data_IF_230657106041
#
_entry.id   IF_230657106041
#
_cell.length_a   1.000
_cell.length_b   1.000
_cell.length_c   1.000
_cell.angle_alpha   90.00
_cell.angle_beta   90.00
_cell.angle_gamma   90.00
#
_symmetry.space_group_name_H-M   'P 1'
#
loop_
_entity.id
_entity.type
_entity.pdbx_description
1 polymer ?
#
# COMPACT_ATOMS: atom_id res chain seq x y z
N UNK A 1 17.30 -22.19 -18.92
CA UNK A 1 17.67 -21.00 -18.25
C UNK A 1 17.66 -21.05 -16.74
N UNK A 2 17.92 -21.05 -15.66
CA UNK A 2 17.73 -21.57 -14.42
C UNK A 2 17.04 -20.14 -13.62
N UNK A 3 15.53 -20.28 -12.91
CA UNK A 3 15.31 -19.46 -12.21
C UNK A 3 15.68 -19.08 -11.00
N UNK A 4 16.90 -18.72 -10.86
CA UNK A 4 17.93 -18.39 -9.30
C UNK A 4 18.11 -17.21 -9.47
N UNK A 5 17.39 -16.41 -8.88
CA UNK A 5 17.20 -15.07 -8.37
C UNK A 5 18.66 -14.59 -7.57
N UNK A 6 19.65 -13.69 -8.06
CA UNK A 6 20.41 -12.77 -7.85
C UNK A 6 20.92 -11.87 -6.57
N UNK A 7 19.31 -11.71 -6.60
CA UNK A 7 19.21 -10.45 -5.39
C UNK A 7 17.63 -10.83 -4.83
N UNK A 8 17.59 -10.46 -3.56
CA UNK A 8 15.94 -10.28 -3.16
C UNK A 8 15.06 -9.41 -3.56
N UNK A 9 15.80 -8.21 -4.23
CA UNK A 9 14.78 -7.38 -5.30
C UNK A 9 14.54 -7.36 -6.65
N UNK A 10 14.38 -9.08 -7.24
CA UNK A 10 13.81 -9.44 -8.21
C UNK A 10 12.69 -9.81 -7.76
N UNK A 11 12.39 -10.29 -6.97
CA UNK A 11 11.42 -10.57 -5.74
C UNK A 11 10.05 -9.89 -5.60
N UNK A 12 10.78 -8.78 -5.53
CA UNK A 12 9.61 -7.44 -5.52
C UNK A 12 8.72 -8.10 -6.73
N UNK A 13 7.42 -7.68 -6.40
CA UNK A 13 6.53 -7.92 -7.87
C UNK A 13 6.26 -8.92 -8.46
N UNK A 14 5.42 -8.93 -9.78
CA UNK A 14 5.02 -10.16 -10.28
C UNK A 14 4.21 -10.99 -9.13
N UNK A 15 3.16 -10.79 -7.88
CA UNK A 15 2.26 -11.16 -6.81
C UNK A 15 1.11 -12.01 -7.76
N UNK A 16 0.86 -12.95 -7.39
CA UNK A 16 -0.84 -13.49 -8.11
C UNK A 16 -2.14 -12.28 -7.58
N UNK A 17 -3.08 -12.76 -8.60
CA UNK A 17 -4.20 -12.99 -8.63
C UNK A 17 -4.85 -14.15 -7.63
N UNK A 18 -5.79 -13.99 -6.61
CA UNK A 18 -6.44 -15.07 -5.86
C UNK A 18 -8.35 -15.01 -6.17
N UNK A 19 -8.89 -16.18 -7.29
CA UNK A 19 -9.96 -15.83 -7.13
C UNK A 19 -10.68 -16.08 -5.61
N UNK A 20 -11.75 -15.33 -5.31
CA UNK A 20 -12.30 -15.34 -3.97
C UNK A 20 -13.44 -16.31 -3.81
N UNK A 21 -13.27 -18.03 -4.07
CA UNK A 21 -14.17 -18.28 -4.21
C UNK A 21 -14.70 -18.41 -2.99
N UNK A 22 -14.38 -18.81 -1.57
CA UNK A 22 -15.06 -19.21 -0.39
C UNK A 22 -15.19 -17.88 0.36
N UNK A 23 -14.50 -17.06 0.03
CA UNK A 23 -15.18 -15.80 0.36
C UNK A 23 -16.38 -15.10 0.36
N UNK A 24 -16.76 -15.35 -1.27
CA UNK A 24 -17.84 -14.56 -2.62
C UNK A 24 -19.07 -15.66 -1.57
N UNK A 25 -18.97 -16.96 -1.63
CA UNK A 25 -19.77 -17.88 -1.14
C UNK A 25 -20.30 -17.33 0.30
N UNK A 26 -19.55 -17.55 1.05
CA UNK A 26 -19.95 -16.87 2.64
C UNK A 26 -20.43 -15.73 2.82
N UNK A 27 -20.25 -14.76 2.13
CA UNK A 27 -20.92 -13.47 2.00
C UNK A 27 -21.87 -13.42 0.50
N UNK A 28 -22.45 -14.78 0.15
CA UNK A 28 -23.41 -14.65 -0.90
C UNK A 28 -23.22 -13.45 -2.17
N UNK A 29 -22.43 -13.31 -2.30
CA UNK A 29 -22.03 -12.78 -4.06
C UNK A 29 -21.96 -13.71 -4.89
N UNK A 30 -22.84 -13.95 -5.15
CA UNK A 30 -22.73 -15.07 -6.54
C UNK A 30 -22.81 -14.09 -8.03
N UNK A 31 -23.15 -12.68 -8.46
CA UNK A 31 -23.35 -12.49 -9.48
C UNK A 31 -21.98 -11.53 -10.43
N UNK A 32 -21.15 -11.90 -9.44
CA UNK A 32 -19.51 -11.06 -9.68
C UNK A 32 -18.28 -11.51 -9.29
N UNK A 33 -17.41 -11.40 -10.02
CA UNK A 33 -16.39 -12.36 -9.73
C UNK A 33 -15.48 -11.57 -8.85
N UNK A 34 -14.95 -11.64 -7.69
CA UNK A 34 -14.07 -10.82 -6.96
C UNK A 34 -12.38 -11.60 -6.89
N UNK A 35 -11.40 -10.62 -7.32
CA UNK A 35 -10.33 -10.74 -7.34
C UNK A 35 -9.52 -10.49 -6.49
N UNK A 36 -8.48 -10.92 -5.50
CA UNK A 36 -7.57 -10.49 -4.69
C UNK A 36 -6.43 -10.25 -5.28
N UNK A 37 -5.48 -9.03 -5.37
CA UNK A 37 -3.78 -9.16 -5.53
C UNK A 37 -3.30 -9.10 -4.13
N UNK A 38 -2.83 -9.90 -4.37
CA UNK A 38 -1.92 -10.56 -2.62
C UNK A 38 -0.46 -9.76 -2.75
N UNK A 39 -0.60 -8.40 -2.19
CA UNK A 39 0.66 -7.84 -2.25
C UNK A 39 1.45 -7.79 -1.03
N UNK A 40 0.89 -8.91 0.07
CA UNK A 40 1.65 -9.31 1.25
C UNK A 40 3.07 -10.45 0.82
N UNK A 41 2.84 -11.00 -0.52
CA UNK A 41 3.94 -12.09 -0.86
C UNK A 41 5.04 -11.31 -1.74
N UNK A 42 4.98 -9.71 -1.52
CA UNK A 42 6.53 -8.64 -1.79
C UNK A 42 7.62 -9.62 -0.75
N UNK A 43 8.90 -9.46 -0.66
CA UNK A 43 9.63 -9.64 0.15
C UNK A 43 9.65 -9.23 1.92
N UNK A 44 9.44 -8.23 1.53
CA UNK A 44 9.01 -7.11 2.89
C UNK A 44 8.11 -7.11 3.35
N UNK A 45 6.73 -7.73 2.49
CA UNK A 45 5.51 -8.78 3.27
C UNK A 45 4.43 -7.20 2.44
N UNK A 46 4.95 -6.20 1.76
CA UNK A 46 3.69 -5.23 1.35
C UNK A 46 4.15 -4.61 -0.53
N UNK A 47 3.24 -4.12 -0.31
CA UNK A 47 2.90 -3.40 -1.72
C UNK A 47 4.02 -2.25 -1.76
N UNK A 48 4.27 -1.70 -0.56
CA UNK A 48 5.34 -0.51 -0.83
C UNK A 48 7.02 -0.92 -1.24
N UNK A 49 6.92 -2.26 -0.91
CA UNK A 49 8.34 -2.94 -1.46
C UNK A 49 8.51 -2.30 -2.77
N UNK A 50 7.48 -2.44 -3.89
CA UNK A 50 7.47 -1.87 -5.07
C UNK A 50 7.96 -0.43 -5.31
N UNK A 51 7.17 0.76 -4.16
CA UNK A 51 7.71 1.92 -4.44
C UNK A 51 9.09 2.40 -3.29
N UNK A 52 9.50 1.57 -2.55
CA UNK A 52 11.05 1.76 -2.03
C UNK A 52 12.22 1.25 -3.27
N UNK A 53 11.83 0.16 -3.75
CA UNK A 53 12.74 0.20 -4.69
C UNK A 53 12.60 1.05 -5.87
N UNK A 54 11.18 1.47 -6.13
CA UNK A 54 11.59 2.40 -7.95
C UNK A 54 12.14 3.83 -7.53
N UNK A 55 11.79 4.45 -5.93
CA UNK A 55 12.26 5.75 -5.49
C UNK A 55 13.27 5.72 -5.09
N UNK A 56 14.21 4.79 -4.45
CA UNK A 56 15.61 4.67 -4.41
C UNK A 56 16.44 4.25 -5.67
N UNK A 57 15.91 4.45 -6.55
CA UNK A 57 16.61 3.69 -8.26
C UNK A 57 16.59 4.68 -9.02
N UNK A 58 15.27 5.42 -8.91
CA UNK A 58 15.04 6.96 -9.65
C UNK A 58 16.03 7.77 -8.75
N UNK A 59 16.09 8.07 -7.70
CA UNK A 59 17.22 8.73 -7.35
C UNK A 59 18.91 8.26 -7.30
N UNK A 60 19.17 6.94 -7.39
CA UNK A 60 20.91 6.40 -8.86
C UNK A 60 20.39 6.92 -9.73
N UNK A 61 19.15 6.38 -10.47
CA UNK A 61 19.74 6.99 -11.74
C UNK A 61 19.68 8.50 -12.35
N UNK A 62 19.10 9.33 -11.39
CA UNK A 62 19.07 10.77 -11.41
C UNK A 62 20.38 11.36 -10.44
N UNK A 63 21.43 10.63 -10.02
CA UNK A 63 22.71 10.60 -9.60
C UNK A 63 22.70 11.29 -8.37
N UNK A 64 21.46 11.36 -7.49
CA UNK A 64 21.43 12.15 -6.08
C UNK A 64 21.69 11.05 -5.24
N UNK A 65 21.70 10.00 -5.35
CA UNK A 65 21.59 8.67 -4.29
C UNK A 65 22.75 8.64 -4.60
N UNK A 66 23.87 8.55 -3.95
CA UNK A 66 25.43 7.83 -4.48
C UNK A 66 25.74 6.40 -3.22
N UNK A 67 26.28 5.48 -3.86
CA UNK A 67 26.66 4.42 -3.12
C UNK A 67 27.15 4.73 -1.47
N UNK A 68 26.42 3.96 -0.98
CA UNK A 68 26.72 3.98 0.98
C UNK A 68 26.36 5.51 1.63
N UNK A 69 25.49 5.89 0.43
CA UNK A 69 24.60 7.29 0.73
C UNK A 69 23.65 6.86 2.22
N UNK A 70 23.25 7.87 2.72
CA UNK A 70 22.22 7.29 3.64
C UNK A 70 20.82 7.84 3.45
N UNK A 71 19.93 7.11 3.30
CA UNK A 71 18.61 7.40 3.33
C UNK A 71 17.25 7.48 4.54
N UNK A 72 17.03 8.84 4.13
CA UNK A 72 16.20 9.22 5.39
C UNK A 72 14.54 9.53 5.01
N UNK A 73 13.58 8.94 6.39
CA UNK A 73 12.24 8.88 5.69
C UNK A 73 11.29 8.69 6.78
N UNK A 74 10.39 9.66 6.86
CA UNK A 74 9.65 10.04 8.07
C UNK A 74 8.56 9.14 8.00
N UNK A 75 8.91 7.74 8.74
CA UNK A 75 7.42 7.00 8.07
C UNK A 75 7.46 5.69 9.19
N UNK A 76 6.37 5.35 9.65
CA UNK A 76 6.32 3.85 10.71
C UNK A 76 5.54 3.04 10.29
N UNK A 77 4.89 3.36 9.07
CA UNK A 77 4.58 1.79 7.90
C UNK A 77 4.98 1.38 7.07
N UNK A 78 4.70 0.33 6.42
CA UNK A 78 4.91 -0.33 5.27
C UNK A 78 6.06 0.28 4.31
N UNK A 79 6.32 1.55 3.53
CA UNK A 79 7.14 1.97 3.36
C UNK A 79 8.26 2.24 4.31
N UNK A 80 8.14 2.62 5.44
CA UNK A 80 9.57 2.10 6.40
C UNK A 80 10.29 0.99 6.27
N UNK A 81 9.44 0.39 6.13
CA UNK A 81 10.11 -1.72 6.35
C UNK A 81 10.25 -1.35 4.71
N UNK A 82 10.02 -1.43 3.51
CA UNK A 82 10.36 -1.66 2.25
C UNK A 82 11.75 -0.69 1.86
N UNK A 83 11.94 0.65 2.59
CA UNK A 83 12.88 1.16 2.10
C UNK A 83 13.77 0.56 3.18
N UNK A 84 13.92 0.05 4.38
CA UNK A 84 14.73 -0.71 5.27
C UNK A 84 15.38 -2.33 4.48
N UNK A 85 14.16 -2.57 4.06
CA UNK A 85 14.67 -4.14 3.32
C UNK A 85 15.71 -3.31 1.69
N UNK A 86 15.13 -2.53 1.05
CA UNK A 86 15.77 -2.46 -0.05
C UNK A 86 17.34 -2.02 0.04
N UNK A 87 17.33 -1.01 0.98
CA UNK A 87 18.84 -0.41 1.50
C UNK A 87 19.48 -1.43 2.00
N UNK A 88 19.14 -2.13 3.13
CA UNK A 88 19.86 -2.89 3.17
C UNK A 88 20.39 -4.14 1.83
N UNK A 89 19.56 -4.50 1.26
CA UNK A 89 19.99 -5.43 -0.22
C UNK A 89 20.82 -4.68 -1.03
N UNK A 90 20.92 -2.99 -1.15
CA UNK A 90 21.58 -2.05 -2.03
C UNK A 90 23.25 -1.67 -1.29
N UNK A 91 22.91 -1.82 0.23
CA UNK A 91 24.10 -1.52 0.55
C UNK A 91 24.24 0.14 1.11
N UNK A 92 22.70 0.79 1.13
CA UNK A 92 22.97 1.91 2.01
C UNK A 92 22.26 2.03 3.43
N UNK A 93 22.54 2.88 3.93
CA UNK A 93 21.96 3.35 5.00
C UNK A 93 20.97 3.79 5.02
N UNK A 94 19.40 3.64 6.24
CA UNK A 94 18.31 3.92 6.33
C UNK A 94 18.36 4.21 7.65
N UNK A 95 17.90 5.56 7.97
CA UNK A 95 17.16 6.52 9.14
C UNK A 95 16.09 6.75 8.63
N UNK A 96 15.11 5.91 9.52
CA UNK A 96 13.44 6.43 9.76
C UNK A 96 13.20 6.92 10.94
N UNK A 97 12.24 8.44 10.71
CA UNK A 97 11.88 8.93 11.90
C UNK A 97 10.38 9.03 12.01
N UNK A 98 10.01 8.73 13.43
CA UNK A 98 8.57 7.78 13.66
C UNK A 98 8.78 8.36 15.39
N UNK A 99 7.39 8.43 15.60
CA UNK A 99 6.63 8.82 16.87
C UNK A 99 6.99 7.87 17.75
N UNK A 100 7.32 8.09 19.49
CA UNK A 100 7.68 6.81 20.32
C UNK A 100 6.27 6.15 20.13
N UNK A 101 5.18 6.64 19.69
CA UNK A 101 3.79 5.55 20.28
C UNK A 101 3.39 5.05 19.07
N UNK A 102 4.63 4.38 18.17
CA UNK A 102 4.60 3.36 17.51
C UNK A 102 4.64 1.92 18.06
N UNK A 103 3.76 1.28 17.78
CA UNK A 103 4.50 -0.11 18.52
C UNK A 103 5.87 -1.13 18.72
N UNK A 104 6.19 -1.89 19.08
CA UNK A 104 7.42 -2.44 19.81
C UNK A 104 7.20 -3.22 18.45
N UNK A 105 7.02 -4.02 18.29
CA UNK A 105 6.79 -5.01 16.95
C UNK A 105 7.26 -4.40 15.82
N UNK A 106 6.90 -2.82 15.21
CA UNK A 106 7.27 -1.85 14.01
C UNK A 106 8.37 -1.60 14.07
N UNK A 107 8.99 -1.36 15.67
CA UNK A 107 10.27 -0.23 15.92
C UNK A 107 11.19 -1.95 15.42
N UNK A 108 11.14 -2.63 16.11
CA UNK A 108 11.84 -4.25 16.12
C UNK A 108 11.91 -5.08 14.76
N UNK A 109 10.72 -4.95 14.00
CA UNK A 109 10.90 -5.10 12.88
C UNK A 109 11.60 -3.99 11.58
N UNK A 110 11.50 -2.79 11.82
CA UNK A 110 12.60 -1.52 11.24
C UNK A 110 14.29 -2.03 11.36
N UNK A 111 14.26 -2.41 12.90
CA UNK A 111 15.81 -2.30 13.53
C UNK A 111 16.38 -4.11 13.07
N UNK A 112 15.58 -5.10 12.59
CA UNK A 112 16.01 -6.15 12.25
C UNK A 112 16.35 -6.33 10.50
N UNK A 113 15.60 -5.68 9.82
CA UNK A 113 16.33 -4.46 8.75
C UNK A 113 17.55 -3.63 8.81
N UNK A 114 18.24 -3.73 9.85
CA UNK A 114 19.47 -2.89 9.97
C UNK A 114 18.92 -1.31 10.13
N UNK A 115 17.82 -1.23 9.92
CA UNK A 115 17.58 0.52 10.12
C UNK A 115 17.59 0.97 11.21
N UNK A 116 18.25 2.53 11.39
CA UNK A 116 18.53 3.06 12.24
C UNK A 116 17.09 3.96 12.61
N UNK A 117 16.64 4.09 13.83
CA UNK A 117 15.50 4.57 13.89
C UNK A 117 15.55 6.09 14.94
N UNK A 118 15.01 7.29 14.55
CA UNK A 118 14.83 8.11 15.15
C UNK A 118 13.79 8.41 16.07
N UNK A 119 13.38 8.10 17.21
CA UNK A 119 11.78 8.35 18.06
C UNK A 119 11.56 9.58 18.33
N UNK A 120 10.68 10.47 17.95
CA UNK A 120 10.35 11.55 18.03
C UNK A 120 8.78 12.14 18.94
N UNK A 121 8.98 12.95 19.66
CA UNK A 121 7.70 13.38 20.49
C UNK A 121 6.27 13.03 20.02
N UNK A 122 5.54 11.91 20.86
CA UNK A 122 4.43 11.19 20.27
C UNK A 122 3.29 12.53 20.46
N UNK A 123 3.68 12.85 21.05
CA UNK A 123 2.49 14.17 20.95
C UNK A 123 2.48 14.94 19.55
N UNK A 124 3.56 15.04 18.88
CA UNK A 124 3.44 15.43 17.72
C UNK A 124 3.49 15.12 16.48
N UNK A 125 3.29 13.90 16.73
CA UNK A 125 2.16 12.90 15.29
C UNK A 125 4.07 12.65 14.64
N UNK A 126 3.32 12.55 13.65
CA UNK A 126 3.97 12.62 12.09
C UNK A 126 4.97 14.09 11.69
N UNK A 127 3.79 15.05 12.16
CA UNK A 127 4.17 16.29 11.90
C UNK A 127 5.99 16.37 12.39
N UNK A 128 6.01 15.80 13.86
CA UNK A 128 7.37 16.14 14.36
C UNK A 128 8.37 14.86 13.69
N UNK A 129 7.86 13.50 13.54
CA UNK A 129 8.83 12.59 12.17
C UNK A 129 9.69 13.55 11.31
N UNK A 130 8.12 14.62 10.43
CA UNK A 130 8.55 14.84 9.38
C UNK A 130 9.94 16.60 9.12
N UNK A 131 9.44 16.82 10.54
CA UNK A 131 10.47 18.06 10.64
C UNK A 131 11.58 17.26 10.80
N UNK A 132 12.10 16.52 12.19
CA UNK A 132 13.19 15.49 12.64
C UNK A 132 13.91 14.88 11.41
N UNK A 133 13.18 14.20 10.30
CA UNK A 133 13.64 14.30 9.39
C UNK A 133 14.63 15.07 8.28
N UNK A 134 13.79 16.20 8.17
CA UNK A 134 14.34 17.34 7.53
C UNK A 134 15.71 18.21 8.13
N UNK A 135 15.63 18.21 9.45
CA UNK A 135 16.75 18.80 10.24
C UNK A 135 17.81 17.20 10.48
N UNK A 136 18.14 16.18 10.11
CA UNK A 136 18.78 15.15 9.96
C UNK A 136 19.63 15.18 8.48
N UNK A 137 18.51 15.60 7.45
CA UNK A 137 18.64 15.52 6.05
C UNK A 137 20.33 16.61 5.70
N UNK A 138 19.39 18.02 6.68
CA UNK A 138 20.36 19.35 6.17
C UNK A 138 21.83 19.01 7.07
N UNK A 139 21.98 17.90 8.21
CA UNK A 139 23.11 17.69 9.09
C UNK A 139 24.35 16.73 8.67
N UNK A 140 23.08 15.90 7.82
CA UNK A 140 24.10 14.79 7.06
C UNK A 140 24.02 14.59 5.31
N UNK A 141 25.32 15.06 5.09
CA UNK A 141 26.05 15.05 3.56
C UNK A 141 25.79 14.65 2.69
N UNK A 142 24.93 14.48 1.70
CA UNK A 142 24.37 13.46 0.99
C UNK A 142 23.38 12.51 0.94
N UNK A 143 22.95 12.73 2.19
CA UNK A 143 21.61 11.96 2.32
C UNK A 143 20.12 12.66 1.92
N UNK A 144 19.53 11.92 1.65
CA UNK A 144 18.16 12.12 0.86
C UNK A 144 16.91 11.67 1.43
N UNK A 145 15.81 12.33 1.72
CA UNK A 145 14.17 12.52 1.54
C UNK A 145 13.81 11.73 0.01
N UNK A 146 13.07 10.57 0.62
CA UNK A 146 12.64 10.06 -0.75
C UNK A 146 10.98 10.52 -0.54
N UNK A 147 10.53 11.09 -0.30
CA UNK A 147 8.80 11.44 -0.23
C UNK A 147 7.87 10.87 -0.62
N UNK A 148 7.65 9.90 -0.32
CA UNK A 148 6.62 9.30 -0.63
C UNK A 148 5.10 9.57 -1.16
N UNK A 149 4.80 10.84 -0.72
CA UNK A 149 4.01 11.62 -1.08
C UNK A 149 3.78 12.58 -2.51
N UNK A 150 5.19 12.62 -2.54
CA UNK A 150 5.37 13.69 -3.29
C UNK A 150 6.38 13.21 -4.60
N UNK A 151 6.78 11.73 -4.48
CA UNK A 151 7.68 11.34 -5.50
C UNK A 151 7.08 10.56 -6.87
N UNK A 152 7.19 11.19 -7.90
CA UNK A 152 6.38 10.89 -8.94
C UNK A 152 6.35 9.24 -9.39
N UNK A 153 8.20 8.45 -8.86
CA UNK A 153 8.28 7.11 -9.13
C UNK A 153 7.74 6.10 -8.29
N UNK A 154 6.65 6.58 -7.15
CA UNK A 154 5.57 6.13 -6.88
C UNK A 154 4.72 5.59 -7.85
N UNK A 155 3.60 6.40 -8.16
CA UNK A 155 2.69 6.04 -9.21
C UNK A 155 3.25 5.33 -10.35
N UNK A 156 4.38 5.86 -10.76
CA UNK A 156 5.21 5.26 -12.02
C UNK A 156 5.35 3.88 -12.22
N UNK A 157 6.16 3.10 -10.71
CA UNK A 157 6.73 1.77 -10.47
C UNK A 157 5.09 1.16 -10.89
N UNK A 158 4.13 1.37 -10.15
CA UNK A 158 2.40 0.71 -10.40
C UNK A 158 2.22 0.80 -12.06
N UNK A 159 2.42 2.00 -12.69
CA UNK A 159 1.99 1.99 -13.80
C UNK A 159 2.94 1.08 -15.05
N UNK A 160 3.90 1.03 -14.51
CA UNK A 160 4.75 -0.07 -15.01
C UNK A 160 4.85 -1.66 -14.70
N UNK A 161 4.60 -2.03 -13.49
CA UNK A 161 4.27 -3.30 -13.04
C UNK A 161 3.21 -3.89 -12.73
N UNK A 162 2.68 -3.30 -11.99
CA UNK A 162 1.15 -3.46 -10.63
C UNK A 162 -0.37 -3.36 -11.76
N UNK A 163 0.09 -2.31 -12.91
CA UNK A 163 -1.14 -2.48 -13.44
C UNK A 163 -0.91 -3.26 -14.86
N UNK A 164 -0.10 -3.18 -15.13
CA UNK A 164 0.44 -4.41 -16.39
C UNK A 164 0.35 -6.09 -16.09
N UNK A 165 0.15 -6.36 -15.10
CA UNK A 165 0.18 -7.77 -14.13
C UNK A 165 -1.43 -8.12 -13.62
N UNK A 166 -1.58 -6.96 -13.50
CA UNK A 166 -3.23 -7.04 -13.11
C UNK A 166 -4.18 -7.57 -14.62
N UNK A 167 -3.49 -6.63 -15.51
CA UNK A 167 -4.10 -6.98 -16.79
C UNK A 167 -4.06 -8.54 -17.68
N UNK A 168 -3.02 -8.31 -17.78
CA UNK A 168 -2.17 -10.14 -17.89
C UNK A 168 -2.69 -10.80 -17.29
N UNK A 169 -2.98 -10.89 -16.15
CA UNK A 169 -3.42 -12.27 -15.22
C UNK A 169 -5.21 -12.21 -14.81
N UNK A 170 -5.90 -11.33 -15.73
CA UNK A 170 -7.16 -11.61 -16.23
C UNK A 170 -7.30 -11.63 -17.63
N UNK A 171 -6.29 -11.78 -18.81
CA UNK A 171 -6.52 -11.95 -19.89
C UNK A 171 -7.45 -10.70 -20.76
N UNK A 172 -6.96 -9.29 -20.00
CA UNK A 172 -7.50 -7.90 -19.74
C UNK A 172 -9.58 -7.92 -19.77
N UNK A 173 -9.54 -9.16 -18.96
CA UNK A 173 -11.35 -8.92 -18.47
C UNK A 173 -11.37 -7.85 -17.16
N UNK A 174 -10.33 -7.80 -16.48
CA UNK A 174 -11.02 -6.71 -15.55
C UNK A 174 -12.04 -5.33 -15.62
N UNK A 175 -13.07 -5.42 -14.72
CA UNK A 175 -14.42 -4.32 -15.32
C UNK A 175 -13.88 -3.42 -14.01
N UNK A 176 -13.79 -3.78 -12.62
CA UNK A 176 -13.43 -2.64 -11.40
C UNK A 176 -11.91 -3.12 -11.16
N UNK A 177 -11.12 -2.23 -10.65
CA UNK A 177 -9.80 -1.77 -9.89
C UNK A 177 -10.47 -1.37 -8.49
N UNK A 178 -10.30 -1.76 -7.65
CA UNK A 178 -10.73 -1.00 -6.30
C UNK A 178 -9.17 -1.24 -5.17
N UNK A 179 -8.95 0.06 -4.49
CA UNK A 179 -7.38 0.31 -4.08
C UNK A 179 -7.85 1.45 -3.13
N UNK A 180 -7.21 1.01 -1.64
CA UNK A 180 -7.32 1.84 -0.83
C UNK A 180 -6.61 2.80 -1.01
N UNK A 181 -6.52 4.73 -0.45
CA UNK A 181 -5.54 5.47 -0.91
C UNK A 181 -5.00 5.66 0.00
N UNK A 182 -3.95 5.59 0.33
CA UNK A 182 -2.86 6.33 1.70
C UNK A 182 -1.96 6.84 0.11
N UNK A 183 -1.03 6.91 -0.27
CA UNK A 183 -0.21 7.79 -0.86
C UNK A 183 -1.09 8.42 -2.15
N UNK A 184 -2.38 7.23 -2.63
CA UNK A 184 -2.48 7.38 -3.78
C UNK A 184 -1.52 6.60 -4.96
N UNK A 185 -0.68 6.34 -4.64
CA UNK A 185 0.39 5.97 -5.77
C UNK A 185 0.25 4.67 -6.84
N UNK A 186 -0.57 3.92 -6.14
CA UNK A 186 -0.94 2.36 -6.32
C UNK A 186 -2.63 2.70 -7.46
N UNK A 187 -3.43 3.62 -6.81
CA UNK A 187 -4.18 4.16 -7.39
C UNK A 187 -4.35 4.62 -8.75
N UNK A 188 -3.27 5.58 -8.64
CA UNK A 188 -3.41 6.83 -9.81
C UNK A 188 -2.49 5.64 -10.67
N UNK A 189 -1.19 5.05 -10.53
CA UNK A 189 -0.48 4.08 -11.36
C UNK A 189 -1.11 2.71 -12.33
N UNK A 190 -2.10 1.79 -11.19
CA UNK A 190 -3.06 0.88 -11.89
C UNK A 190 -3.93 1.74 -12.54
N UNK A 191 -4.76 2.81 -12.58
CA UNK A 191 -5.88 3.44 -12.62
C UNK A 191 -5.37 3.86 -14.51
N UNK A 192 -4.48 4.41 -14.32
CA UNK A 192 -3.87 5.22 -15.27
C UNK A 192 -3.59 3.96 -16.54
N UNK A 193 -2.88 3.17 -16.14
CA UNK A 193 -2.80 1.66 -17.27
C UNK A 193 -3.90 0.90 -17.63
N UNK A 194 -4.61 0.65 -16.17
CA UNK A 194 -6.07 -0.14 -17.01
C UNK A 194 -7.15 1.09 -17.71
N UNK A 195 -6.70 2.20 -17.46
CA UNK A 195 -7.82 3.00 -18.51
C UNK A 195 -7.11 3.07 -20.11
N UNK A 196 -5.69 2.86 -19.91
CA UNK A 196 -5.46 2.99 -21.30
C UNK A 196 -5.31 1.95 -21.89
N UNK A 197 -5.87 1.13 -21.34
CA UNK A 197 -5.44 -0.52 -22.50
C UNK A 197 -7.22 -0.23 -22.92
N UNK A 198 -8.33 -0.08 -21.19
CA UNK A 198 -9.72 -0.26 -21.74
C UNK A 198 -10.01 1.08 -20.99
N UNK A 199 -11.05 1.96 -21.70
CA UNK A 199 -11.10 3.62 -21.26
C UNK A 199 -12.76 3.14 -20.11
N UNK A 200 -13.31 2.20 -20.27
CA UNK A 200 -14.69 1.86 -19.47
C UNK A 200 -14.07 0.99 -18.10
N UNK A 201 -12.92 0.31 -17.73
CA UNK A 201 -12.42 0.22 -16.51
C UNK A 201 -12.55 1.36 -15.50
N UNK A 202 -13.35 0.75 -14.18
CA UNK A 202 -14.28 1.64 -13.31
C UNK A 202 -13.15 1.47 -12.20
N UNK A 203 -12.46 2.85 -11.90
CA UNK A 203 -11.60 2.66 -10.93
C UNK A 203 -12.42 3.27 -9.38
N UNK A 204 -12.03 2.77 -8.28
CA UNK A 204 -12.98 2.90 -7.30
C UNK A 204 -11.41 3.19 -5.95
N UNK A 205 -11.64 3.99 -5.17
CA UNK A 205 -11.26 4.53 -4.40
C UNK A 205 -11.65 4.49 -2.93
N UNK A 206 -10.68 3.69 -2.06
CA UNK A 206 -11.61 3.84 -0.87
C UNK A 206 -10.19 4.36 0.11
N UNK A 207 -11.41 4.93 1.27
CA UNK A 207 -11.25 5.83 2.47
C UNK A 207 -12.06 5.43 3.60
N UNK A 208 -11.14 6.11 4.70
CA UNK A 208 -12.03 5.64 5.51
C UNK A 208 -13.20 6.63 6.11
N UNK A 209 -14.44 5.91 6.31
CA UNK A 209 -15.66 7.07 6.65
C UNK A 209 -15.26 8.22 7.88
N UNK A 210 -14.26 8.16 8.77
CA UNK A 210 -14.33 8.85 9.87
C UNK A 210 -13.65 9.92 9.23
N UNK A 211 -12.41 9.58 8.16
CA UNK A 211 -11.49 10.59 7.47
C UNK A 211 -11.90 10.61 6.23
N UNK A 212 -12.73 11.15 5.89
CA UNK A 212 -13.30 10.95 4.07
C UNK A 212 -12.76 12.50 3.47
N UNK A 213 -11.65 12.58 2.93
CA UNK A 213 -10.43 13.48 2.74
C UNK A 213 -10.82 13.83 1.26
N UNK A 214 -11.25 12.70 0.54
CA UNK A 214 -11.09 12.32 -0.67
C UNK A 214 -12.72 12.80 -1.70
N UNK A 215 -13.84 12.26 0.00
CA UNK A 215 -15.13 12.44 -0.66
C UNK A 215 -15.50 14.33 -0.24
N UNK A 216 -15.22 14.31 0.97
CA UNK A 216 -15.74 15.76 1.79
C UNK A 216 -14.54 16.47 1.98
N UNK A 217 -13.64 16.35 1.73
CA UNK A 217 -12.51 17.19 2.59
C UNK A 217 -12.17 17.22 3.83
N UNK A 218 -12.46 16.72 4.28
CA UNK A 218 -12.52 16.63 6.13
C UNK A 218 -11.89 15.56 6.59
N UNK A 219 -10.62 16.20 7.19
CA UNK A 219 -9.74 14.76 7.74
C UNK A 219 -10.45 14.13 9.33
N UNK A 220 -10.57 12.94 9.68
CA UNK A 220 -10.44 12.91 11.13
C UNK A 220 -9.57 11.85 11.25
N UNK A 221 -9.99 11.48 12.78
CA UNK A 221 -9.35 10.17 13.08
C UNK A 221 -9.58 8.90 12.53
N UNK A 222 -9.27 7.56 12.30
CA UNK A 222 -9.28 6.43 12.24
C UNK A 222 -8.51 5.21 12.86
N UNK A 223 -9.15 4.10 12.59
CA UNK A 223 -8.35 2.67 12.65
C UNK A 223 -7.58 1.72 11.41
N UNK A 224 -8.16 2.36 10.36
CA UNK A 224 -8.08 1.74 9.29
C UNK A 224 -6.09 2.54 8.44
N UNK A 225 -5.06 1.48 9.40
CA UNK A 225 -3.87 1.60 9.11
C UNK A 225 -3.53 1.61 7.79
N UNK A 226 -2.96 2.73 6.92
CA UNK A 226 -2.09 2.52 5.86
C UNK A 226 -2.77 3.44 4.95
N UNK A 227 -3.78 3.61 5.21
CA UNK A 227 -4.41 4.43 4.27
C UNK A 227 -5.53 5.90 4.66
N UNK A 228 -5.74 6.48 4.30
CA UNK A 228 -6.19 7.62 4.71
C UNK A 228 -5.41 9.09 5.53
N UNK A 229 -4.68 9.67 4.71
CA UNK A 229 -3.72 10.49 5.07
C UNK A 229 -3.91 11.55 6.06
N UNK A 230 -5.24 11.85 5.28
CA UNK A 230 -5.90 13.15 6.37
C UNK A 230 -5.07 14.51 5.44
N UNK A 231 -5.09 14.05 3.81
CA UNK A 231 -4.76 15.54 3.36
C UNK A 231 -4.98 14.90 1.56
N UNK A 232 -4.69 14.85 0.70
CA UNK A 232 -4.47 14.58 -0.30
C UNK A 232 -3.04 14.81 -1.26
N UNK A 233 -2.86 13.38 -1.13
CA UNK A 233 -1.57 13.22 -1.77
C UNK A 233 -0.83 13.84 -3.09
N UNK A 234 -0.02 14.52 -3.51
CA UNK A 234 0.59 14.90 -5.20
C UNK A 234 0.70 14.33 -5.84
N UNK A 235 0.72 12.83 -5.15
CA UNK A 235 0.72 11.96 -6.47
C UNK A 235 -0.38 11.35 -6.60
N UNK A 236 -1.58 11.58 -5.97
CA UNK A 236 -2.61 11.56 -6.28
C UNK A 236 -3.44 11.76 -7.58
N UNK A 237 -3.34 11.18 -8.77
CA UNK A 237 -4.70 11.73 -9.93
C UNK A 237 -5.59 11.50 -9.54
N UNK A 238 -6.32 12.85 -8.86
CA UNK A 238 -7.70 12.94 -8.71
C UNK A 238 -8.50 12.62 -9.66
N UNK A 239 -8.53 12.44 -10.85
CA UNK A 239 -9.19 12.63 -11.96
C UNK A 239 -9.24 11.25 -12.43
N UNK A 240 -8.62 10.05 -11.60
CA UNK A 240 -8.48 8.79 -12.60
C UNK A 240 -9.45 7.81 -11.71
N UNK A 241 -10.03 8.01 -10.72
CA UNK A 241 -11.02 7.32 -10.04
C UNK A 241 -12.64 8.02 -10.29
N UNK A 242 -13.24 6.55 -10.50
CA UNK A 242 -14.86 6.96 -10.90
C UNK A 242 -15.66 6.95 -9.93
N UNK A 243 -15.22 6.58 -8.52
CA UNK A 243 -16.18 6.29 -7.41
C UNK A 243 -15.36 6.28 -6.49
N UNK A 244 -15.65 6.95 -5.44
CA UNK A 244 -14.95 6.79 -4.05
C UNK A 244 -15.58 6.15 -2.51
N UNK A 245 -15.64 4.95 -1.93
CA UNK A 245 -16.12 4.33 -1.33
C UNK A 245 -15.56 4.75 0.41
N UNK A 246 -16.37 5.24 1.07
CA UNK A 246 -16.02 5.24 2.44
C UNK A 246 -15.97 4.29 3.10
N UNK A 247 -15.19 3.21 3.75
CA UNK A 247 -15.59 2.40 4.70
C UNK A 247 -15.37 2.44 5.97
N UNK A 248 -16.23 2.02 7.01
CA UNK A 248 -15.65 2.08 8.36
C UNK A 248 -14.75 1.52 9.18
N UNK A 249 -14.31 1.64 9.95
CA UNK A 249 -13.20 0.81 10.61
C UNK A 249 -13.42 -0.47 11.30
N UNK A 250 -15.56 -0.96 11.74
CA UNK A 250 -15.32 -2.14 11.83
C UNK A 250 -15.67 -2.65 10.41
N UNK A 251 -16.01 -2.37 9.45
CA UNK A 251 -16.52 -3.07 8.54
C UNK A 251 -15.05 -3.75 8.06
N UNK A 252 -13.83 -2.86 8.18
CA UNK A 252 -12.54 -3.41 7.97
C UNK A 252 -12.19 -4.50 8.28
N UNK A 253 -11.89 -4.50 9.92
CA UNK A 253 -11.66 -5.48 10.99
C UNK A 253 -12.79 -6.63 10.75
N UNK A 254 -14.00 -6.19 10.20
CA UNK A 254 -15.13 -7.45 10.22
C UNK A 254 -14.51 -8.05 8.71
N UNK A 255 -14.15 -7.66 7.88
CA UNK A 255 -13.90 -8.20 6.43
C UNK A 255 -12.63 -8.71 6.20
N UNK A 256 -11.44 -8.28 7.35
CA UNK A 256 -10.32 -8.83 7.44
C UNK A 256 -10.34 -10.61 8.13
N UNK A 257 -11.14 -10.41 9.27
CA UNK A 257 -11.57 -11.87 9.90
C UNK A 257 -11.98 -12.56 8.68
N UNK A 258 -13.23 -11.69 8.61
CA UNK A 258 -13.69 -13.13 6.85
C UNK A 258 -13.00 -13.49 6.41
N UNK A 259 -12.18 -12.92 5.82
CA UNK A 259 -11.60 -13.27 4.50
C UNK A 259 -10.54 -14.12 5.11
N UNK A 260 -9.40 -14.27 6.36
CA UNK A 260 -8.91 -14.69 6.60
C UNK A 260 -9.19 -16.15 6.98
N UNK A 261 -10.58 -16.68 7.18
CA UNK A 261 -11.60 -17.67 7.86
C UNK A 261 -11.89 -18.22 6.59
N UNK A 262 -12.10 -17.70 5.29
CA UNK A 262 -12.30 -17.92 4.18
C UNK A 262 -11.89 -18.84 3.01
N UNK A 263 -10.29 -18.60 3.37
CA UNK A 263 -9.97 -18.37 2.20
C UNK A 263 -8.17 -18.82 2.83
N UNK A 264 -8.21 -18.85 3.97
CA UNK A 264 -6.73 -19.13 5.42
C UNK A 264 -5.34 -18.24 4.89
N UNK A 265 -5.88 -16.76 4.59
CA UNK A 265 -5.01 -15.85 4.85
C UNK A 265 -5.07 -14.94 5.36
N UNK A 266 -4.06 -14.88 6.18
CA UNK A 266 -4.33 -13.41 7.07
C UNK A 266 -3.80 -12.13 6.03
N UNK A 267 -4.50 -10.71 6.15
CA UNK A 267 -4.47 -9.97 5.46
C UNK A 267 -4.72 -8.24 6.18
N UNK A 268 -3.75 -7.24 6.11
CA UNK A 268 -4.33 -5.97 6.83
C UNK A 268 -5.52 -4.75 7.01
N UNK A 269 -5.84 -4.33 7.96
CA UNK A 269 -6.66 -3.77 8.40
C UNK A 269 -7.14 -2.62 6.63
N UNK A 270 -6.28 -2.05 6.08
CA UNK A 270 -6.56 -1.59 4.46
C UNK A 270 -6.68 -3.32 3.77
N UNK A 271 -6.77 -4.09 3.88
CA UNK A 271 -6.76 -5.04 3.01
C UNK A 271 -8.60 -5.42 2.84
N UNK A 272 -8.71 -5.63 4.65
CA UNK A 272 -10.87 -5.45 4.71
C UNK A 272 -11.68 -4.38 4.47
N UNK A 273 -10.94 -2.86 4.09
CA UNK A 273 -11.02 -1.92 3.67
C UNK A 273 -11.88 -2.44 2.50
N UNK A 274 -10.78 -2.75 1.77
CA UNK A 274 -10.59 -2.92 -0.04
C UNK A 274 -11.33 -4.11 -0.05
N UNK A 275 -11.62 -5.16 0.98
CA UNK A 275 -12.87 -6.84 0.51
C UNK A 275 -14.07 -5.53 0.59
N UNK A 276 -14.35 -4.93 1.56
CA UNK A 276 -15.66 -4.64 1.74
C UNK A 276 -15.85 -3.67 0.83
N UNK A 277 -15.38 -2.84 0.40
CA UNK A 277 -15.99 -1.79 -0.87
C UNK A 277 -16.15 -3.15 -2.17
N UNK A 278 -15.24 -3.95 -2.20
CA UNK A 278 -15.20 -5.09 -3.10
C UNK A 278 -16.79 -5.68 -3.28
N UNK A 279 -16.73 -6.13 -1.52
CA UNK A 279 -17.75 -6.94 -1.78
C UNK A 279 -19.62 -5.91 -1.80
N UNK A 280 -19.17 -4.68 -1.92
CA UNK A 280 -20.45 -3.83 -1.56
C UNK A 280 -20.75 -3.65 -3.44
N UNK A 281 -19.54 -3.40 -4.06
CA UNK A 281 -19.77 -3.27 -5.38
C UNK A 281 -20.04 -4.56 -6.09
N UNK A 282 -19.65 -5.89 -5.52
CA UNK A 282 -20.26 -7.00 -6.30
C UNK A 282 -21.96 -7.89 -5.75
N UNK A 283 -22.46 -6.83 -5.01
CA UNK A 283 -23.40 -7.11 -4.42
C UNK A 283 -24.66 -6.46 -5.21
N UNK A 284 -23.58 -5.20 -6.19
CA UNK A 284 -24.78 -4.31 -7.39
C UNK A 284 -25.33 -4.85 -8.23
N UNK A 285 -26.31 -5.15 -8.62
CA UNK A 285 -27.34 -5.56 -9.92
C UNK A 285 -26.26 -5.24 -11.20
N UNK A 286 -26.01 -4.00 -11.13
CA UNK A 286 -25.56 -3.24 -12.61
C UNK A 286 -24.07 -4.18 -12.63
N UNK A 287 -23.18 -4.60 -12.24
CA UNK A 287 -21.97 -5.05 -11.80
C UNK A 287 -21.93 -7.26 -11.76
N UNK A 288 -23.26 -7.36 -12.55
CA UNK A 288 -23.88 -8.74 -12.73
C UNK A 288 -22.79 -9.51 -13.50
N UNK A 289 -21.90 -10.42 -13.36
CA UNK A 289 -21.01 -10.77 -14.71
C UNK A 289 -19.52 -10.09 -14.57
N UNK A 290 -19.45 -9.03 -14.00
CA UNK A 290 -18.32 -8.44 -13.34
C UNK A 290 -17.24 -8.94 -12.81
N UNK A 291 -16.11 -8.43 -13.49
CA UNK A 291 -14.73 -8.62 -12.79
C UNK A 291 -14.17 -7.50 -12.09
N UNK A 292 -14.05 -7.70 -10.33
CA UNK A 292 -13.70 -7.58 -9.30
C UNK A 292 -12.32 -7.68 -9.08
N UNK A 293 -11.11 -6.04 -8.86
CA UNK A 293 -10.16 -6.54 -8.52
C UNK A 293 -9.68 -5.72 -7.77
N UNK A 294 -9.48 -6.31 -6.42
CA UNK A 294 -9.44 -5.36 -4.87
C UNK A 294 -7.47 -5.70 -4.63
N UNK A 295 -7.14 -4.96 -4.58
CA UNK A 295 -5.52 -4.91 -3.99
C UNK A 295 -5.42 -4.70 -2.49
N UNK A 296 -4.88 -5.70 -1.89
CA UNK A 296 -4.76 -6.22 -0.75
C UNK A 296 -3.11 -6.03 0.12
N UNK A 297 -3.04 -5.04 0.70
CA UNK A 297 -1.59 -4.08 0.39
C UNK A 297 -1.03 -4.85 1.12
N UNK A 298 -0.89 -6.09 2.57
CA UNK A 298 0.07 -6.49 3.44
C UNK A 298 -0.77 -7.54 4.07
N UNK A 299 0.44 -8.23 4.65
CA UNK A 299 -0.27 -9.34 5.48
C UNK A 299 -0.81 -9.42 6.91
N UNK A 300 -1.74 -10.01 7.49
CA UNK A 300 -2.11 -9.59 8.94
C UNK A 300 -1.28 -9.84 10.04
N UNK A 301 -0.25 -10.63 9.64
CA UNK A 301 0.36 -10.81 10.75
C UNK A 301 1.24 -9.79 11.48
N UNK A 302 1.09 -8.03 10.86
CA UNK A 302 1.60 -6.72 11.36
C UNK A 302 0.24 -6.23 12.33
N UNK A 303 -0.64 -6.88 12.59
CA UNK A 303 -1.50 -6.34 13.27
C UNK A 303 -2.38 -7.41 14.43
N UNK A 304 -1.44 -8.21 14.59
CA UNK A 304 -2.31 -9.54 15.98
C UNK A 304 -2.67 -8.97 17.12
N UNK A 305 -2.06 -8.02 16.85
CA UNK A 305 -1.89 -7.13 18.65
C UNK A 305 -3.00 -6.07 18.25
N UNK A 306 -3.87 -5.64 17.16
CA UNK A 306 -4.72 -4.77 16.98
C UNK A 306 -5.92 -5.46 17.32
N UNK A 307 -7.32 -4.03 17.05
CA UNK A 307 -8.79 -4.55 17.08
C UNK A 307 -9.17 -5.64 15.81
N UNK A 308 -8.09 -5.72 14.50
CA UNK A 308 -8.03 -6.61 13.78
C UNK A 308 -8.69 -8.21 14.40
N UNK A 309 -7.12 -8.56 15.20
CA UNK A 309 -8.00 -9.85 15.65
C UNK A 309 -7.83 -10.08 17.02
N UNK A 310 -7.35 -8.94 18.23
CA UNK A 310 -7.95 -9.55 19.15
C UNK A 310 -8.77 -8.57 19.64
N UNK A 311 -9.64 -9.69 20.95
CA UNK A 311 -10.77 -9.63 21.38
C UNK A 311 -11.20 -8.59 22.05
#
# INVERSE_FOLDING_TARGET
MSDIKQSALELIGKTPLLQLNNYSKNAGLKDATILAKLEYLNPAGSVKDRIALAMIEDAEQKGILKPGATIIEPTSGNTGIGIASVAAAKGYKAVLTLPETMSVERRNLLKAYGAELVLTDGTKGMKGAIAKAEELQQSTPGSIILGQFVNPANPAIHKKTTGPEIWDQTDGKVDIFVAGVGTGGTLTGVGEYLKSKNPNVKIVAVEPATSPVLSKGTPGSHKIQGIGAGFVPDVLNTKIYDEILAIENEDAFTEGRAFARAEGILVGISSGAALKAASILAARPENKGKVIVALLPDSGDRYLSTALFAD
#
